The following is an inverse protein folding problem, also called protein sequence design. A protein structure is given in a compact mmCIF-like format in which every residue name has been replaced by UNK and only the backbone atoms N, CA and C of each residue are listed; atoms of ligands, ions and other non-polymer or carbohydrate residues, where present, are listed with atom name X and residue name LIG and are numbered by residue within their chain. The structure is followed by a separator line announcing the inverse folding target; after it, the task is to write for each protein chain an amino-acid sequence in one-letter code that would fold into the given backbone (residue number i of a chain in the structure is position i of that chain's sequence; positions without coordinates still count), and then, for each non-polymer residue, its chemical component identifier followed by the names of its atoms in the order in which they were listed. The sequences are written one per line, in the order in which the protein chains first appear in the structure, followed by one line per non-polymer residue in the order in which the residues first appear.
data_IF_579041930589
#
_entry.id   IF_579041930589
#
_cell.length_a   1.000
_cell.length_b   1.000
_cell.length_c   1.000
_cell.angle_alpha   90.00
_cell.angle_beta   90.00
_cell.angle_gamma   90.00
#
_symmetry.space_group_name_H-M   'P 1'
#
loop_
_entity.id
_entity.type
_entity.pdbx_description
1 polymer ?
#
# COMPACT_ATOMS: atom_id res chain seq x y z
N UNK A 1 15.57 -11.54 -14.01
CA UNK A 1 15.80 -11.40 -12.14
C UNK A 1 16.16 -9.79 -12.00
N UNK A 2 15.01 -9.16 -12.07
CA UNK A 2 15.36 -7.55 -11.64
C UNK A 2 15.67 -6.90 -10.17
N UNK A 3 16.59 -6.96 -9.39
CA UNK A 3 16.95 -6.72 -8.46
C UNK A 3 16.17 -6.45 -6.96
N UNK A 4 15.57 -7.37 -6.30
CA UNK A 4 15.41 -7.23 -4.91
C UNK A 4 15.67 -5.85 -3.83
N UNK A 5 16.77 -5.58 -4.51
CA UNK A 5 17.49 -4.79 -3.85
C UNK A 5 17.00 -3.43 -3.23
N UNK A 6 15.92 -3.16 -3.59
CA UNK A 6 15.37 -2.10 -2.53
C UNK A 6 14.25 -1.97 -1.68
N UNK A 7 14.62 -3.11 -0.29
CA UNK A 7 14.31 -3.06 0.83
C UNK A 7 14.86 -1.36 0.63
N UNK A 8 14.85 -0.35 0.72
CA UNK A 8 15.03 1.29 0.95
C UNK A 8 14.75 1.61 2.54
N UNK A 9 15.76 1.43 2.92
CA UNK A 9 15.83 1.75 4.70
C UNK A 9 14.55 3.01 4.76
N UNK A 10 13.31 2.17 5.59
CA UNK A 10 12.12 2.51 5.57
C UNK A 10 12.55 2.68 7.27
N UNK A 11 12.11 4.46 7.63
CA UNK A 11 12.00 4.51 9.26
C UNK A 11 10.93 3.47 9.53
N UNK A 12 11.54 2.68 10.89
CA UNK A 12 10.07 1.98 11.53
C UNK A 12 8.85 2.86 11.72
N UNK A 13 8.17 1.78 11.73
CA UNK A 13 7.06 2.86 12.15
C UNK A 13 6.94 3.33 13.61
N UNK A 14 7.34 2.15 14.31
CA UNK A 14 7.46 2.26 15.83
C UNK A 14 8.69 3.55 16.63
N UNK A 15 9.64 4.01 15.28
CA UNK A 15 10.67 5.13 15.15
C UNK A 15 9.87 6.12 14.84
N UNK A 16 9.04 6.27 13.70
CA UNK A 16 8.32 7.78 13.32
C UNK A 16 7.01 7.97 14.18
N UNK A 17 6.49 7.05 14.68
CA UNK A 17 5.63 7.45 16.05
C UNK A 17 6.45 8.00 17.39
N UNK A 18 7.48 7.23 17.73
CA UNK A 18 7.99 8.03 19.33
C UNK A 18 8.85 9.35 18.67
N UNK A 19 9.27 9.66 17.54
CA UNK A 19 9.91 10.90 17.25
C UNK A 19 8.55 11.90 17.20
N UNK A 20 7.50 11.73 16.58
CA UNK A 20 6.18 12.34 16.62
C UNK A 20 5.60 12.60 17.88
N UNK A 21 6.31 11.63 19.37
CA UNK A 21 5.63 11.92 20.65
C UNK A 21 6.59 13.09 21.30
N UNK A 22 7.85 12.44 20.95
CA UNK A 22 9.10 13.14 21.62
C UNK A 22 9.06 14.88 20.75
N UNK A 23 8.60 14.77 19.82
CA UNK A 23 8.51 16.08 19.37
C UNK A 23 7.86 16.93 20.26
N UNK A 24 6.24 16.66 19.99
CA UNK A 24 4.97 17.21 21.11
C UNK A 24 5.60 17.41 22.65
N UNK A 25 6.05 15.99 22.75
CA UNK A 25 6.54 16.15 24.04
C UNK A 25 7.75 17.41 24.69
N UNK A 26 8.78 17.13 23.61
CA UNK A 26 9.69 18.41 23.76
C UNK A 26 9.09 19.94 23.79
N UNK A 27 8.08 20.00 22.46
CA UNK A 27 7.32 21.15 22.75
C UNK A 27 6.52 21.64 23.54
N UNK A 28 5.86 20.53 24.24
CA UNK A 28 5.60 20.76 25.62
C UNK A 28 5.99 21.70 26.70
N UNK A 29 7.07 21.05 26.57
CA UNK A 29 8.07 21.08 27.63
C UNK A 29 8.78 22.38 27.12
N UNK A 30 9.42 22.79 26.06
CA UNK A 30 9.71 24.26 25.71
C UNK A 30 8.81 25.10 26.04
N UNK A 31 7.65 25.14 25.58
CA UNK A 31 6.73 26.32 25.52
C UNK A 31 5.82 26.88 27.11
N UNK A 32 5.87 25.88 28.06
CA UNK A 32 5.02 25.23 29.37
C UNK A 32 5.66 26.51 30.40
N UNK A 33 5.34 27.27 30.75
CA UNK A 33 5.88 28.68 31.32
C UNK A 33 6.01 29.71 31.14
N UNK A 34 6.90 29.24 29.31
CA UNK A 34 7.66 30.32 28.33
C UNK A 34 6.67 31.12 27.68
N UNK A 35 5.75 30.86 27.70
CA UNK A 35 4.01 31.28 26.55
C UNK A 35 3.07 31.66 27.40
N UNK A 36 2.45 32.80 26.72
CA UNK A 36 0.53 32.45 27.56
C UNK A 36 0.10 31.31 26.89
N UNK A 37 -1.08 31.20 27.87
CA UNK A 37 -1.92 30.41 28.17
C UNK A 37 -2.31 29.87 26.62
N UNK A 38 -2.83 31.33 25.71
CA UNK A 38 -3.59 31.09 25.02
C UNK A 38 -2.58 30.88 23.40
N UNK A 39 -0.74 30.81 23.75
CA UNK A 39 -0.44 30.90 22.73
C UNK A 39 -0.17 29.58 23.07
N UNK A 40 0.24 29.08 24.15
CA UNK A 40 0.30 27.16 24.15
C UNK A 40 -0.56 26.46 23.48
N UNK A 41 -1.89 26.78 23.77
CA UNK A 41 -3.36 26.36 22.79
C UNK A 41 -2.84 26.42 21.16
N UNK A 42 -2.82 27.48 20.99
CA UNK A 42 -2.57 27.97 19.23
C UNK A 42 -1.58 26.86 18.55
N UNK A 43 0.10 26.49 19.62
CA UNK A 43 0.86 26.25 19.42
C UNK A 43 0.60 24.43 19.14
N UNK A 44 -0.59 24.28 19.97
CA UNK A 44 -1.04 22.46 20.30
C UNK A 44 -1.83 22.58 18.76
N UNK A 45 -2.70 23.67 18.17
CA UNK A 45 -3.51 23.46 17.43
C UNK A 45 -2.71 23.25 16.21
N UNK A 46 -1.63 24.29 15.99
CA UNK A 46 -1.09 24.25 14.94
C UNK A 46 -0.19 22.73 14.56
N UNK A 47 0.40 22.21 15.55
CA UNK A 47 0.82 20.92 15.70
C UNK A 47 -0.17 19.78 15.10
N UNK A 48 -1.22 20.19 16.01
CA UNK A 48 -2.34 19.17 15.47
C UNK A 48 -2.70 18.90 14.02
N UNK A 49 -2.89 20.01 13.36
CA UNK A 49 -3.21 20.46 11.97
C UNK A 49 -1.73 20.22 11.17
N UNK A 50 -0.37 19.94 11.37
CA UNK A 50 0.70 19.77 10.36
C UNK A 50 0.83 17.95 10.61
N UNK A 51 0.04 17.59 11.68
CA UNK A 51 0.25 16.06 12.15
C UNK A 51 -1.31 15.59 11.13
N UNK A 52 -2.34 16.48 10.90
CA UNK A 52 -3.39 15.47 10.15
C UNK A 52 -3.09 16.05 8.62
N UNK A 53 -2.59 17.21 7.80
CA UNK A 53 -2.12 17.18 6.85
C UNK A 53 -1.14 15.99 6.39
N UNK A 54 -0.22 15.95 7.07
CA UNK A 54 0.70 14.52 6.78
C UNK A 54 0.23 13.51 7.01
N UNK A 55 -0.49 13.06 7.19
CA UNK A 55 -1.23 11.68 7.52
C UNK A 55 -2.48 11.93 6.50
N UNK A 56 -3.23 12.66 5.50
CA UNK A 56 -4.20 12.84 4.63
C UNK A 56 -3.67 12.87 3.51
N UNK A 57 -2.79 13.57 3.19
CA UNK A 57 -2.27 13.67 1.82
C UNK A 57 -1.13 12.77 1.10
N UNK A 58 -1.12 12.57 -0.29
CA UNK A 58 -0.37 11.84 -0.92
C UNK A 58 0.95 12.74 -0.82
N UNK A 59 2.19 12.43 -1.23
CA UNK A 59 3.44 13.13 -1.54
C UNK A 59 3.01 14.28 -2.19
N UNK A 60 2.36 14.70 -3.62
CA UNK A 60 2.51 15.87 -4.19
C UNK A 60 1.81 16.93 -3.62
N UNK A 61 0.24 16.42 -2.90
CA UNK A 61 -0.68 17.03 -2.08
C UNK A 61 0.06 17.87 -0.79
N UNK A 62 1.03 16.57 0.14
CA UNK A 62 1.15 17.48 1.42
C UNK A 62 2.39 18.75 0.88
N UNK A 63 3.37 18.37 -0.03
CA UNK A 63 4.35 19.33 -0.56
C UNK A 63 4.19 20.64 -0.96
N UNK A 64 3.21 20.56 -1.90
CA UNK A 64 1.90 21.64 -2.30
C UNK A 64 1.11 22.22 -1.50
N UNK A 65 0.36 21.65 -0.51
CA UNK A 65 -0.35 22.47 0.88
C UNK A 65 0.70 22.93 2.14
N UNK A 66 2.44 22.80 2.17
CA UNK A 66 2.98 22.40 2.77
C UNK A 66 3.60 24.00 2.70
N UNK A 67 3.73 24.27 1.28
CA UNK A 67 4.35 25.50 0.06
C UNK A 67 3.51 26.58 0.71
N UNK A 68 2.37 26.49 0.13
CA UNK A 68 1.01 27.50 0.15
C UNK A 68 0.67 27.88 1.97
N UNK A 69 0.45 26.84 2.71
CA UNK A 69 0.28 27.10 4.20
C UNK A 69 1.53 27.71 5.26
N UNK A 70 3.04 27.67 4.81
CA UNK A 70 4.14 28.36 4.59
C UNK A 70 4.12 29.64 4.45
N UNK A 71 3.83 30.27 2.97
CA UNK A 71 3.80 31.16 2.73
C UNK A 71 2.79 32.34 2.67
N UNK A 72 1.42 31.46 3.20
CA UNK A 72 0.56 32.29 3.87
C UNK A 72 0.47 32.81 5.22
N UNK A 73 1.70 31.41 5.77
CA UNK A 73 1.98 31.87 7.44
C UNK A 73 3.15 33.23 7.39
N UNK A 74 3.87 32.65 6.32
CA UNK A 74 5.35 33.95 6.64
C UNK A 74 4.55 35.28 5.80
N UNK A 75 3.56 35.13 5.19
CA UNK A 75 2.80 36.66 4.65
C UNK A 75 2.21 37.46 5.96
N UNK A 76 1.29 36.71 6.98
CA UNK A 76 0.61 37.11 7.84
C UNK A 76 1.36 37.07 8.76
N UNK A 77 2.21 36.44 9.37
CA UNK A 77 3.15 36.81 10.69
C UNK A 77 4.16 37.80 9.93
N UNK A 78 4.70 37.92 9.20
CA UNK A 78 6.27 39.27 8.80
C UNK A 78 5.34 40.44 8.21
N UNK A 79 4.30 40.59 7.64
CA UNK A 79 3.80 41.70 6.52
C UNK A 79 2.33 42.14 7.55
N UNK A 80 1.83 41.23 8.33
CA UNK A 80 0.73 41.71 8.96
C UNK A 80 1.42 42.47 10.09
N UNK A 81 1.02 43.43 11.32
CA UNK A 81 0.94 43.80 12.78
C UNK A 81 0.45 42.99 13.62
N UNK A 82 1.12 41.93 13.77
CA UNK A 82 1.30 40.76 14.38
C UNK A 82 2.49 40.81 15.54
N UNK A 83 1.91 41.41 16.56
CA UNK A 83 3.55 41.64 17.98
C UNK A 83 3.35 40.17 18.12
N UNK A 84 4.76 39.44 17.94
CA UNK A 84 5.10 38.95 18.55
C UNK A 84 6.63 38.68 18.53
N UNK A 85 7.29 37.36 19.63
CA UNK A 85 8.63 37.52 19.42
C UNK A 85 9.13 36.61 18.38
N UNK A 86 10.28 36.88 17.37
CA UNK A 86 10.48 36.97 16.74
C UNK A 86 11.02 34.96 16.20
N UNK A 87 11.76 34.77 17.41
CA UNK A 87 11.49 33.18 17.69
C UNK A 87 10.19 32.21 17.77
N UNK A 88 9.31 32.67 18.19
CA UNK A 88 8.12 32.27 18.14
C UNK A 88 7.45 32.10 16.47
N UNK A 89 7.73 33.20 15.60
CA UNK A 89 7.04 33.14 14.67
C UNK A 89 7.76 32.57 13.61
N UNK A 90 9.28 32.61 13.67
CA UNK A 90 9.22 31.44 13.05
C UNK A 90 9.18 29.69 13.15
N UNK A 91 9.24 29.51 14.89
CA UNK A 91 8.03 28.46 15.15
C UNK A 91 7.02 28.08 14.48
N UNK A 92 6.19 28.94 14.50
CA UNK A 92 5.02 28.75 13.55
C UNK A 92 5.08 28.56 12.33
N UNK A 93 5.81 29.13 11.83
CA UNK A 93 5.74 28.73 10.05
C UNK A 93 6.78 27.26 9.75
N UNK A 94 7.34 27.01 10.81
CA UNK A 94 8.44 25.78 10.45
C UNK A 94 7.46 24.44 10.84
N UNK A 95 6.72 24.82 12.15
CA UNK A 95 5.90 23.66 12.83
C UNK A 95 4.85 22.82 11.84
N UNK A 96 4.44 23.54 11.13
CA UNK A 96 3.09 22.86 10.57
C UNK A 96 4.09 21.93 9.30
N UNK A 97 5.47 21.95 8.69
CA UNK A 97 6.17 21.65 7.76
C UNK A 97 6.59 20.39 8.16
N UNK A 98 7.43 20.75 9.33
CA UNK A 98 7.92 19.29 10.37
C UNK A 98 6.51 18.40 10.89
N UNK A 99 5.90 18.45 11.29
CA UNK A 99 4.36 17.66 11.78
C UNK A 99 3.85 17.01 11.15
N UNK A 100 3.70 17.27 9.76
CA UNK A 100 2.98 17.33 7.97
C UNK A 100 3.94 16.29 8.08
N UNK A 101 5.26 16.20 7.64
CA UNK A 101 6.79 15.63 7.18
C UNK A 101 6.92 13.80 7.58
N UNK A 102 7.16 13.91 9.14
CA UNK A 102 6.78 13.23 9.95
C UNK A 102 5.48 11.83 9.96
N UNK A 103 4.55 12.78 10.26
CA UNK A 103 3.01 12.05 9.80
C UNK A 103 2.97 11.49 8.04
N UNK A 104 3.70 12.23 7.76
CA UNK A 104 3.41 11.50 6.01
C UNK A 104 4.16 10.15 6.18
N UNK A 105 5.62 10.00 6.74
CA UNK A 105 6.74 9.38 6.75
C UNK A 105 5.73 7.73 7.66
N UNK A 106 4.80 8.18 8.88
CA UNK A 106 4.09 7.07 9.36
C UNK A 106 2.93 7.02 8.60
N UNK A 107 2.23 7.75 7.95
CA UNK A 107 1.17 7.53 6.77
C UNK A 107 1.53 6.35 5.78
N UNK A 108 2.99 6.67 4.94
CA UNK A 108 3.41 5.69 3.94
C UNK A 108 3.91 4.82 4.62
N UNK A 109 4.26 4.38 5.84
CA UNK A 109 4.92 2.90 6.69
C UNK A 109 3.54 2.30 6.60
N UNK A 110 2.42 2.64 6.99
CA UNK A 110 1.21 1.96 7.12
C UNK A 110 0.41 1.39 6.11
N UNK A 111 0.65 2.41 5.00
CA UNK A 111 0.02 2.50 3.72
C UNK A 111 0.52 1.29 2.94
N UNK A 112 1.66 0.50 3.32
CA UNK A 112 2.59 -0.32 2.63
C UNK A 112 2.38 -1.48 3.84
N UNK A 113 2.49 -0.98 5.16
CA UNK A 113 2.27 -2.50 5.85
C UNK A 113 0.85 -2.73 5.27
N UNK A 114 -0.03 -2.28 5.68
CA UNK A 114 -1.53 -2.43 4.86
C UNK A 114 -1.54 -3.49 3.74
N UNK A 115 -1.03 -2.63 2.26
CA UNK A 115 -0.92 -3.49 1.58
C UNK A 115 0.26 -4.97 1.39
N UNK A 116 1.00 -4.91 2.29
CA UNK A 116 1.75 -6.38 2.20
C UNK A 116 0.25 -7.57 2.99
N UNK A 117 0.09 -7.21 3.95
CA UNK A 117 -1.12 -7.72 4.58
C UNK A 117 -1.96 -8.21 3.82
N UNK A 118 -2.42 -7.50 3.35
CA UNK A 118 -3.81 -7.74 2.30
C UNK A 118 -3.07 -8.54 1.12
N UNK A 119 -1.93 -8.68 0.45
CA UNK A 119 -1.61 -9.17 -0.26
C UNK A 119 -1.13 -10.54 0.14
N UNK A 120 -0.89 -11.05 1.19
CA UNK A 120 -0.66 -12.42 1.67
C UNK A 120 -1.72 -12.66 1.86
N UNK A 121 -3.41 -12.81 2.06
CA UNK A 121 -4.12 -13.45 1.73
C UNK A 121 -4.48 -14.25 0.28
N UNK A 122 -3.66 -12.92 -1.15
CA UNK A 122 -4.27 -13.31 -1.98
C UNK A 122 -3.15 -14.30 -2.86
N UNK A 123 -2.00 -13.92 -1.84
CA UNK A 123 -0.77 -15.04 -2.17
C UNK A 123 -0.54 -16.26 -1.76
N UNK A 124 -1.79 -16.60 -0.69
CA UNK A 124 -1.81 -17.78 -0.18
C UNK A 124 -2.50 -18.43 -0.63
N UNK A 125 -3.62 -17.42 -1.02
CA UNK A 125 -5.21 -18.44 -2.04
C UNK A 125 -4.56 -18.69 -3.27
N UNK A 126 -3.16 -17.98 -3.54
CA UNK A 126 -2.68 -18.57 -5.30
C UNK A 126 -2.02 -19.52 -5.01
N UNK A 127 -0.82 -19.75 -4.09
CA UNK A 127 -0.33 -21.10 -3.83
C UNK A 127 -1.11 -21.84 -3.59
N UNK A 128 -2.64 -21.87 -2.55
CA UNK A 128 -3.07 -22.90 -2.32
C UNK A 128 -3.96 -23.32 -3.33
N UNK A 129 -3.90 -22.86 -4.83
CA UNK A 129 -4.61 -23.25 -5.85
C UNK A 129 -4.07 -23.29 -6.89
N UNK A 130 -2.88 -23.30 -6.78
CA UNK A 130 -2.05 -23.48 -8.16
C UNK A 130 -0.90 -24.64 -7.88
N UNK A 131 -0.33 -25.04 -8.81
CA UNK A 131 0.36 -26.23 -9.29
C UNK A 131 1.36 -25.84 -9.06
N UNK A 132 2.72 -26.49 -8.08
CA UNK A 132 3.78 -25.73 -7.74
C UNK A 132 4.81 -25.74 -9.17
N UNK A 133 4.62 -26.98 -10.14
CA UNK A 133 5.17 -27.48 -11.24
C UNK A 133 4.97 -26.38 -12.34
N UNK A 134 3.53 -26.45 -12.76
CA UNK A 134 3.20 -25.28 -13.77
C UNK A 134 2.76 -23.56 -13.44
N UNK A 135 2.25 -23.65 -12.69
CA UNK A 135 1.58 -22.47 -12.30
C UNK A 135 0.09 -22.11 -12.69
N UNK A 136 -0.01 -23.45 -12.81
CA UNK A 136 -1.49 -23.66 -13.13
C UNK A 136 -2.68 -23.82 -12.47
N UNK A 137 -3.90 -23.43 -12.51
CA UNK A 137 -4.54 -23.93 -11.22
C UNK A 137 -4.66 -25.52 -10.82
N UNK A 138 -4.59 -25.78 -9.80
CA UNK A 138 -4.52 -27.20 -9.16
C UNK A 138 -5.88 -27.59 -9.31
N UNK A 139 -5.60 -29.29 -9.55
CA UNK A 139 -6.77 -29.93 -9.78
C UNK A 139 -8.07 -29.93 -9.17
N UNK A 140 -7.63 -29.60 -7.48
CA UNK A 140 -8.66 -29.82 -6.77
C UNK A 140 -9.56 -28.50 -6.88
N UNK A 141 -8.69 -27.42 -7.20
CA UNK A 141 -8.95 -25.63 -7.20
C UNK A 141 -10.13 -25.58 -8.79
N UNK A 142 -9.69 -26.20 -9.97
CA UNK A 142 -9.92 -26.17 -10.99
C UNK A 142 -11.94 -27.16 -10.80
N UNK A 143 -11.51 -28.51 -10.07
CA UNK A 143 -13.18 -29.08 -10.17
C UNK A 143 -14.00 -28.08 -9.04
N UNK A 144 -13.41 -27.64 -7.41
CA UNK A 144 -14.40 -26.50 -6.82
C UNK A 144 -15.07 -25.53 -7.77
N UNK A 145 -13.56 -25.17 -8.94
CA UNK A 145 -14.23 -23.66 -9.62
C UNK A 145 -15.63 -24.33 -10.59
N UNK A 146 -15.23 -25.17 -10.67
CA UNK A 146 -16.35 -25.89 -12.27
C UNK A 146 -17.88 -26.11 -11.35
N UNK A 147 -17.15 -26.95 -10.17
CA UNK A 147 -18.70 -27.11 -9.58
C UNK A 147 -19.07 -25.71 -9.06
N UNK A 148 -18.94 -25.07 -8.82
CA UNK A 148 -19.33 -23.54 -8.44
C UNK A 148 -20.18 -22.78 -10.14
N UNK A 149 -19.70 -22.90 -10.61
CA UNK A 149 -20.24 -22.67 -12.47
C UNK A 149 -21.38 -23.42 -12.60
N UNK A 150 -21.31 -24.92 -12.71
CA UNK A 150 -22.46 -25.67 -12.78
C UNK A 150 -23.81 -25.06 -11.79
N UNK A 151 -23.42 -25.04 -10.47
CA UNK A 151 -24.34 -24.82 -9.58
C UNK A 151 -24.99 -23.80 -10.04
N UNK A 152 -24.41 -22.49 -10.23
CA UNK A 152 -24.64 -21.03 -10.48
C UNK A 152 -25.94 -20.72 -12.38
N UNK A 153 -25.34 -21.70 -12.93
CA UNK A 153 -25.92 -22.03 -14.12
C UNK A 153 -27.61 -23.01 -13.78
N UNK A 154 -27.78 -23.28 -12.82
CA UNK A 154 -28.46 -24.20 -12.32
C UNK A 154 -30.03 -23.13 -11.84
N UNK A 155 -29.46 -22.17 -10.73
CA UNK A 155 -30.24 -20.56 -10.26
C UNK A 155 -30.51 -19.99 -11.42
N UNK A 156 -30.36 -19.44 -12.45
CA UNK A 156 -30.05 -18.35 -13.40
C UNK A 156 -30.72 -18.60 -14.59
N UNK A 157 -32.01 -20.03 -14.40
CA UNK A 157 -32.59 -20.63 -16.07
C UNK A 157 -33.00 -19.67 -17.20
N UNK A 158 -33.49 -18.13 -16.54
CA UNK A 158 -33.81 -17.29 -17.24
C UNK A 158 -33.90 -16.22 -18.40
N UNK A 159 -32.75 -16.41 -18.97
CA UNK A 159 -31.83 -16.15 -19.62
C UNK A 159 -30.62 -17.20 -20.45
N UNK A 160 -31.21 -18.27 -21.82
CA UNK A 160 -30.28 -18.93 -21.91
C UNK A 160 -29.81 -18.85 -23.18
N UNK A 161 -28.04 -18.44 -23.02
CA UNK A 161 -27.36 -17.78 -24.06
C UNK A 161 -25.82 -18.23 -23.12
N UNK A 162 -26.37 -18.46 -22.17
CA UNK A 162 -24.48 -19.55 -21.30
C UNK A 162 -23.97 -20.75 -22.09
N UNK A 163 -23.11 -20.73 -22.72
CA UNK A 163 -22.50 -21.64 -23.20
C UNK A 163 -21.44 -21.61 -22.46
N UNK A 164 -20.88 -23.29 -21.76
CA UNK A 164 -19.77 -23.70 -21.13
C UNK A 164 -18.59 -24.06 -22.03
N UNK A 165 -17.43 -23.29 -22.36
CA UNK A 165 -16.60 -23.94 -23.24
C UNK A 165 -15.69 -24.95 -22.38
N UNK A 166 -15.30 -26.32 -22.58
CA UNK A 166 -14.33 -26.74 -22.02
C UNK A 166 -13.05 -27.10 -23.09
N UNK A 167 -11.93 -26.73 -22.43
CA UNK A 167 -10.82 -27.27 -23.40
C UNK A 167 -10.01 -27.97 -23.03
N UNK A 168 -9.88 -29.23 -23.01
CA UNK A 168 -9.05 -30.59 -22.98
C UNK A 168 -7.18 -30.42 -23.80
N UNK A 169 -6.20 -30.15 -22.89
CA UNK A 169 -4.91 -30.31 -23.42
C UNK A 169 -4.53 -31.41 -23.10
N UNK A 170 -3.51 -32.16 -23.70
CA UNK A 170 -2.90 -33.61 -23.49
C UNK A 170 -1.30 -33.44 -24.21
N UNK A 171 -0.26 -33.46 -23.53
CA UNK A 171 0.85 -33.81 -24.25
C UNK A 171 1.15 -35.42 -24.51
N UNK A 172 1.45 -35.11 -26.09
CA UNK A 172 1.14 -36.41 -27.02
C UNK A 172 3.00 -37.21 -26.27
N UNK A 173 3.10 -38.46 -26.06
CA UNK A 173 4.11 -38.92 -26.06
C UNK A 173 4.83 -38.74 -24.42
N UNK A 174 4.31 -38.34 -23.52
CA UNK A 174 4.39 -37.71 -22.06
C UNK A 174 5.60 -38.37 -21.94
N UNK A 175 5.12 -39.81 -21.38
CA UNK A 175 5.66 -40.94 -21.41
C UNK A 175 6.99 -41.57 -21.33
N UNK A 176 7.14 -41.05 -23.01
CA UNK A 176 8.49 -41.50 -23.69
C UNK A 176 9.61 -40.56 -22.92
N UNK A 177 9.21 -39.04 -22.86
CA UNK A 177 10.02 -37.88 -22.62
C UNK A 177 10.45 -38.16 -21.18
N UNK A 178 9.34 -38.55 -20.43
CA UNK A 178 9.90 -38.52 -18.73
C UNK A 178 10.77 -39.96 -18.80
N UNK A 179 10.86 -40.96 -19.98
CA UNK A 179 11.59 -42.14 -19.63
C UNK A 179 13.29 -41.65 -19.73
N UNK A 180 13.39 -40.65 -20.61
CA UNK A 180 14.58 -40.04 -21.62
C UNK A 180 15.36 -39.22 -20.42
N UNK A 181 14.49 -38.00 -19.74
CA UNK A 181 15.19 -37.12 -19.09
C UNK A 181 14.18 -36.48 -18.54
N UNK A 182 13.97 -36.45 -17.21
CA UNK A 182 12.96 -36.02 -16.10
C UNK A 182 12.84 -34.75 -15.89
N UNK A 183 14.45 -33.80 -16.12
CA UNK A 183 14.19 -32.26 -15.62
C UNK A 183 14.11 -31.69 -17.18
N UNK A 184 14.26 -32.48 -17.78
CA UNK A 184 13.88 -31.84 -19.08
C UNK A 184 12.12 -31.55 -19.78
N UNK A 185 11.55 -33.21 -19.14
CA UNK A 185 10.10 -33.12 -19.23
C UNK A 185 9.40 -31.81 -18.28
N UNK A 186 10.14 -31.99 -17.10
CA UNK A 186 9.59 -30.61 -16.36
C UNK A 186 9.85 -29.51 -16.60
N UNK A 187 10.58 -29.04 -17.59
CA UNK A 187 11.08 -27.71 -18.10
C UNK A 187 10.11 -27.58 -19.25
N UNK A 188 9.35 -28.66 -20.02
CA UNK A 188 8.65 -28.53 -21.30
C UNK A 188 7.25 -28.20 -20.45
N UNK A 189 7.23 -28.99 -19.54
CA UNK A 189 5.50 -28.82 -18.73
C UNK A 189 5.24 -27.31 -18.53
N UNK A 190 6.88 -26.88 -17.86
CA UNK A 190 6.69 -25.18 -17.22
C UNK A 190 6.66 -24.33 -18.63
N UNK A 191 7.05 -24.72 -19.80
CA UNK A 191 7.29 -23.79 -20.93
C UNK A 191 5.47 -23.67 -21.84
N UNK A 192 4.76 -24.74 -21.74
CA UNK A 192 3.61 -24.74 -22.16
C UNK A 192 2.85 -24.57 -21.06
N UNK A 193 2.62 -24.99 -20.06
CA UNK A 193 1.70 -24.28 -18.91
C UNK A 193 1.55 -22.88 -18.62
N UNK A 194 2.46 -21.85 -18.85
CA UNK A 194 2.57 -20.51 -19.46
C UNK A 194 1.51 -19.68 -20.38
N UNK A 195 1.38 -20.14 -21.49
CA UNK A 195 0.64 -20.08 -22.18
C UNK A 195 -1.44 -20.49 -22.39
N UNK A 196 -1.48 -20.89 -21.59
CA UNK A 196 -3.18 -21.82 -21.16
C UNK A 196 -3.34 -20.55 -20.04
N UNK A 197 -4.73 -19.98 -20.73
CA UNK A 197 -5.92 -19.12 -20.02
C UNK A 197 -7.31 -19.38 -20.67
N UNK A 198 -7.99 -19.62 -19.62
CA UNK A 198 -9.25 -19.96 -20.00
C UNK A 198 -9.95 -18.46 -20.52
N UNK A 199 -9.81 -18.79 -22.01
CA UNK A 199 -11.31 -17.64 -23.01
C UNK A 199 -12.48 -17.50 -22.28
N UNK A 200 -13.18 -17.16 -22.77
CA UNK A 200 -14.59 -16.47 -22.21
C UNK A 200 -14.93 -16.54 -23.93
N UNK A 201 -15.76 -17.54 -24.55
CA UNK A 201 -15.98 -17.12 -25.97
C UNK A 201 -17.80 -16.38 -25.57
N UNK A 202 -17.64 -15.40 -26.20
CA UNK A 202 -18.67 -14.47 -26.36
C UNK A 202 -19.66 -15.43 -27.08
#
# INVERSE_FOLDING_TARGET
MKKLDKHEQKIPLEVGVFLLLALCMGQNILLNGAVSPEAFVFTNIVALMGVTLGLLGSSIVIVSLNFIVVAVGIFILFFQPVIMMLPLKFFYCFSIPIYSFIAYEISKSLLMRKGLISGREDIARYLHNTDSTTGLRSEAAFYKKYKQYTESLKVRQTDDTRKLGLAMFQIDFFEQYMYQDKEATKKNSRRNGRNFSLYKIS
#
